data_IF_922500026960
#
_entry.id   IF_922500026960
#
_cell.length_a   1.000
_cell.length_b   1.000
_cell.length_c   1.000
_cell.angle_alpha   90.00
_cell.angle_beta   90.00
_cell.angle_gamma   90.00
#
_symmetry.space_group_name_H-M   'P 1'
#
loop_
_entity.id
_entity.type
_entity.pdbx_description
1 polymer ?
#
# COMPACT_ATOMS: atom_id res chain seq x y z
N UNK A 1 4.72 -6.29 27.24
CA UNK A 1 5.64 -6.18 26.52
C UNK A 1 5.21 -6.69 24.92
N UNK A 2 4.83 -5.90 24.21
CA UNK A 2 4.53 -5.66 22.63
C UNK A 2 5.81 -5.06 21.84
N UNK A 3 6.75 -5.99 21.56
CA UNK A 3 7.90 -5.82 20.62
C UNK A 3 7.37 -4.79 19.71
N UNK A 4 8.06 -3.64 19.81
CA UNK A 4 8.71 -2.79 18.39
C UNK A 4 8.68 -3.49 17.44
N UNK A 5 7.49 -3.47 16.51
CA UNK A 5 7.50 -3.74 15.26
C UNK A 5 8.40 -2.47 14.53
N UNK A 6 9.54 -3.04 13.84
CA UNK A 6 10.27 -1.90 13.41
C UNK A 6 9.82 -0.77 12.15
N UNK A 7 10.03 0.28 12.92
CA UNK A 7 9.41 1.71 12.26
C UNK A 7 10.53 2.21 11.36
N UNK A 8 10.66 0.96 9.72
CA UNK A 8 11.42 1.35 8.73
C UNK A 8 10.00 2.15 7.72
N UNK A 9 9.35 2.91 7.55
CA UNK A 9 9.27 3.86 6.70
C UNK A 9 9.56 4.02 5.54
N UNK A 10 8.86 3.33 4.14
CA UNK A 10 9.36 3.77 3.15
C UNK A 10 9.08 5.44 2.66
N UNK A 11 10.09 5.25 2.23
CA UNK A 11 10.25 7.12 1.98
C UNK A 11 9.29 7.06 0.84
N UNK A 12 9.13 5.89 -0.32
CA UNK A 12 7.82 5.88 -0.74
C UNK A 12 6.35 6.06 -0.65
N UNK A 13 6.46 5.67 0.54
CA UNK A 13 5.30 6.46 1.06
C UNK A 13 4.49 7.77 1.81
N UNK A 14 5.59 8.63 1.56
CA UNK A 14 5.13 9.73 1.54
C UNK A 14 4.40 10.47 0.67
N UNK A 15 3.28 10.85 1.23
CA UNK A 15 1.89 11.43 -0.25
C UNK A 15 2.48 12.78 -0.65
N UNK A 16 2.12 12.35 -2.09
CA UNK A 16 2.77 13.36 -2.99
C UNK A 16 1.54 14.79 -2.67
N UNK A 17 2.20 15.95 -2.77
CA UNK A 17 1.49 17.18 -2.47
C UNK A 17 0.89 17.44 -3.49
N UNK A 18 1.25 16.72 -5.05
CA UNK A 18 0.70 17.24 -6.24
C UNK A 18 -1.07 16.48 -6.45
N UNK A 19 -0.95 15.54 -5.97
CA UNK A 19 -2.11 14.22 -6.62
C UNK A 19 -3.16 15.03 -6.00
N UNK A 20 -4.30 15.06 -7.24
CA UNK A 20 -5.72 16.15 -6.82
C UNK A 20 -6.54 15.17 -5.77
N UNK A 21 -6.74 15.51 -4.93
CA UNK A 21 -7.34 14.17 -4.30
C UNK A 21 -9.03 14.03 -5.31
N UNK A 22 -9.56 15.43 -5.50
CA UNK A 22 -11.07 15.83 -5.30
C UNK A 22 -11.23 15.16 -7.27
N UNK A 23 -10.62 15.18 -7.97
CA UNK A 23 -10.59 14.08 -9.28
C UNK A 23 -10.74 12.40 -8.79
N UNK A 24 -10.71 12.07 -7.96
CA UNK A 24 -10.57 10.78 -7.08
C UNK A 24 -11.11 10.84 -6.21
N UNK A 25 -12.34 11.71 -5.80
CA UNK A 25 -13.09 11.81 -4.45
C UNK A 25 -14.01 10.40 -4.55
N UNK A 26 -14.36 9.41 -5.33
CA UNK A 26 -15.14 8.35 -4.83
C UNK A 26 -14.40 7.32 -4.53
N UNK A 27 -13.09 7.33 -5.44
CA UNK A 27 -11.69 6.41 -4.86
C UNK A 27 -11.75 6.18 -3.21
N UNK A 28 -11.34 7.64 -3.05
CA UNK A 28 -10.90 8.45 -1.46
C UNK A 28 -12.01 7.97 -0.52
N UNK A 29 -13.53 7.86 -0.81
CA UNK A 29 -14.20 7.83 -0.38
C UNK A 29 -14.42 5.94 0.50
N UNK A 30 -14.08 5.08 -0.77
CA UNK A 30 -14.23 3.94 -0.48
C UNK A 30 -13.05 3.38 0.98
N UNK A 31 -12.59 4.09 0.92
CA UNK A 31 -11.25 3.88 1.99
C UNK A 31 -11.22 4.84 3.19
N UNK A 32 -12.45 5.30 3.24
CA UNK A 32 -12.95 5.91 4.57
C UNK A 32 -13.37 5.19 5.58
N UNK A 33 -13.51 4.04 5.29
CA UNK A 33 -13.89 2.95 6.19
C UNK A 33 -12.98 2.79 7.69
N UNK A 34 -13.12 2.86 8.74
CA UNK A 34 -12.00 2.32 10.10
C UNK A 34 -11.95 1.67 9.82
N UNK A 35 -12.20 0.28 9.57
CA UNK A 35 -12.25 -1.10 9.67
C UNK A 35 -10.98 -1.87 8.76
N UNK A 36 -11.12 -0.51 7.47
CA UNK A 36 -10.11 -1.33 6.71
C UNK A 36 -8.27 -0.97 7.34
N UNK A 37 -7.80 -2.13 7.05
CA UNK A 37 -6.64 -2.10 7.27
C UNK A 37 -5.51 -1.99 5.91
N UNK A 38 -4.65 -1.17 5.66
CA UNK A 38 -3.83 -1.55 4.57
C UNK A 38 -2.54 -1.96 4.57
N UNK A 39 -2.19 -2.97 4.23
CA UNK A 39 -0.66 -3.27 4.02
C UNK A 39 -0.25 -3.48 2.89
N UNK A 40 0.75 -2.76 2.73
CA UNK A 40 1.95 -2.00 1.45
C UNK A 40 3.25 -2.63 1.50
N UNK A 41 3.48 -3.28 0.71
CA UNK A 41 4.86 -4.05 0.05
C UNK A 41 5.63 -3.04 -0.69
N UNK A 42 7.02 -2.47 -0.20
CA UNK A 42 7.32 -1.48 -1.62
C UNK A 42 8.96 -1.47 -1.02
N UNK A 43 9.67 -0.91 -2.15
CA UNK A 43 10.82 -1.02 -1.36
C UNK A 43 11.40 0.55 -3.01
N UNK A 44 12.31 1.53 -1.98
CA UNK A 44 12.72 2.54 -2.06
C UNK A 44 13.40 2.10 -3.25
N UNK A 45 14.31 1.06 -3.68
CA UNK A 45 15.45 0.54 -4.69
C UNK A 45 14.24 0.73 -6.28
N UNK A 46 13.24 0.76 -6.03
CA UNK A 46 12.33 -0.24 -7.05
C UNK A 46 11.61 1.86 -7.58
N UNK A 47 11.78 1.89 -8.87
CA UNK A 47 11.03 2.59 -9.64
C UNK A 47 9.72 2.72 -9.30
N UNK A 48 8.93 1.43 -10.07
CA UNK A 48 7.51 2.00 -9.79
C UNK A 48 6.80 1.95 -8.19
N UNK A 49 7.27 1.72 -7.34
CA UNK A 49 7.44 1.87 -6.22
C UNK A 49 7.51 3.71 -6.48
N UNK A 50 8.22 4.13 -6.24
CA UNK A 50 8.39 5.27 -6.16
C UNK A 50 7.71 6.10 -7.08
N UNK A 51 7.15 5.48 -7.71
CA UNK A 51 6.44 6.60 -8.68
C UNK A 51 4.75 6.09 -8.55
N UNK A 52 4.35 5.13 -7.93
CA UNK A 52 2.89 4.54 -7.56
C UNK A 52 2.42 4.62 -6.42
N UNK A 53 3.92 4.75 -5.16
CA UNK A 53 3.43 4.67 -3.55
C UNK A 53 3.05 6.45 -3.56
N UNK A 54 4.06 7.15 -3.55
CA UNK A 54 3.82 8.54 -3.25
C UNK A 54 1.95 9.21 -3.96
N UNK A 55 1.39 8.59 -4.49
CA UNK A 55 0.14 9.20 -5.48
C UNK A 55 -0.61 8.12 -4.21
N UNK A 56 -0.84 6.90 -3.88
CA UNK A 56 -1.61 6.11 -2.95
C UNK A 56 -1.07 6.68 -1.57
N UNK A 57 -0.16 6.89 -1.43
CA UNK A 57 -0.26 7.58 0.07
C UNK A 57 -1.06 8.69 0.20
N UNK A 58 -0.87 9.44 -0.73
CA UNK A 58 -1.89 10.88 -0.55
C UNK A 58 -3.49 10.47 -0.77
N UNK A 59 -4.21 9.52 -1.55
CA UNK A 59 -5.39 8.98 -1.54
C UNK A 59 -5.56 8.62 -0.06
N UNK A 60 -4.84 7.88 0.69
CA UNK A 60 -4.72 7.40 1.98
C UNK A 60 -4.69 8.23 3.33
N UNK A 61 -3.95 9.77 2.71
CA UNK A 61 -4.17 11.10 3.50
C UNK A 61 -5.27 11.43 3.30
N UNK A 62 -6.08 11.60 1.89
CA UNK A 62 -7.39 12.14 1.79
C UNK A 62 -8.50 11.68 2.19
N UNK A 63 -7.99 9.89 2.85
CA UNK A 63 -9.25 8.97 3.66
C UNK A 63 -9.05 9.59 4.76
N UNK A 64 -7.96 10.11 5.00
CA UNK A 64 -8.02 10.17 6.47
C UNK A 64 -7.43 8.77 7.69
N UNK A 65 -6.49 7.72 6.60
CA UNK A 65 -6.28 6.39 7.34
C UNK A 65 -4.94 6.39 7.82
N UNK A 66 -3.99 7.28 7.08
CA UNK A 66 -2.60 7.33 7.62
C UNK A 66 -2.33 7.03 8.22
N UNK A 67 -2.49 6.31 9.66
CA UNK A 67 -2.12 6.39 10.85
C UNK A 67 -1.95 4.77 11.14
N UNK A 68 -3.15 4.67 11.79
CA UNK A 68 -3.29 3.30 12.27
C UNK A 68 -3.65 1.95 11.65
N UNK A 69 -3.93 2.71 10.74
CA UNK A 69 -4.55 1.55 9.39
C UNK A 69 -3.36 1.40 8.43
N UNK A 70 -2.56 2.24 8.34
CA UNK A 70 -1.34 2.19 7.81
C UNK A 70 -0.35 1.60 7.76
N UNK A 71 -0.12 0.10 7.28
CA UNK A 71 0.82 -0.77 7.71
C UNK A 71 2.08 -0.85 6.22
N UNK A 72 3.15 -0.46 6.44
CA UNK A 72 4.57 -0.14 5.64
C UNK A 72 5.36 -1.51 5.71
N UNK A 73 5.89 -1.86 4.57
CA UNK A 73 6.50 -3.22 4.79
C UNK A 73 7.72 -2.99 3.69
N UNK A 74 8.44 -2.32 3.92
CA UNK A 74 10.12 -2.08 3.46
C UNK A 74 10.22 -3.75 2.96
N UNK A 75 10.35 -4.11 1.09
CA UNK A 75 11.22 -5.14 0.82
C UNK A 75 12.66 -4.82 0.48
N UNK A 76 13.43 -5.61 0.73
CA UNK A 76 14.82 -5.65 0.44
C UNK A 76 15.30 -6.76 -0.97
N UNK A 77 15.85 -6.30 -1.60
CA UNK A 77 16.23 -7.64 -2.84
C UNK A 77 17.63 -7.83 -2.87
N UNK A 78 17.85 -9.38 -2.49
CA UNK A 78 19.37 -10.07 -2.83
C UNK A 78 20.32 -9.72 -3.83
N UNK A 79 21.42 -10.56 -3.82
CA UNK A 79 21.83 -10.60 -4.86
C UNK A 79 21.75 -11.14 -6.20
N UNK A 80 20.56 -12.06 -5.49
CA UNK A 80 19.70 -13.29 -6.91
C UNK A 80 19.02 -12.55 -7.72
N UNK A 81 17.99 -11.71 -6.98
CA UNK A 81 16.89 -10.79 -7.11
C UNK A 81 15.59 -11.78 -6.59
N UNK A 82 15.76 -12.23 -5.85
CA UNK A 82 14.42 -11.85 -4.86
C UNK A 82 13.95 -11.18 -4.22
N UNK A 83 13.22 -10.81 -3.36
CA UNK A 83 12.60 -10.27 -2.73
C UNK A 83 12.35 -11.06 -1.34
N UNK A 84 12.84 -9.94 -0.40
CA UNK A 84 12.83 -10.47 1.40
C UNK A 84 12.80 -8.94 1.81
N UNK A 85 11.53 -9.50 2.89
CA UNK A 85 11.08 -9.02 4.24
C UNK A 85 9.88 -8.79 5.29
N UNK A 86 9.49 -8.35 5.66
CA UNK A 86 8.45 -8.68 6.96
C UNK A 86 7.51 -9.18 5.89
N UNK A 87 6.77 -10.31 6.12
CA UNK A 87 5.45 -10.67 5.88
C UNK A 87 5.50 -11.13 4.54
N UNK A 88 6.56 -10.96 3.35
CA UNK A 88 6.70 -11.49 2.14
C UNK A 88 6.45 -12.65 1.73
N UNK A 89 7.13 -13.69 2.32
CA UNK A 89 6.79 -15.22 2.05
C UNK A 89 5.57 -15.51 2.72
N UNK A 90 5.14 -14.97 3.85
CA UNK A 90 3.57 -15.48 4.33
C UNK A 90 2.57 -14.92 3.34
N UNK A 91 2.56 -13.97 2.92
CA UNK A 91 1.61 -13.50 1.72
C UNK A 91 1.96 -13.69 0.65
N UNK A 92 3.18 -14.28 0.16
CA UNK A 92 3.31 -15.09 -1.28
C UNK A 92 4.04 -13.40 -2.23
N UNK A 93 4.43 -12.84 -1.39
CA UNK A 93 4.74 -11.18 -1.98
C UNK A 93 5.63 -11.25 -3.48
N UNK A 94 5.83 -11.64 -4.48
CA UNK A 94 6.77 -12.02 -5.48
C UNK A 94 6.99 -10.37 -6.33
N UNK A 95 6.42 -9.68 -6.22
CA UNK A 95 6.09 -8.19 -7.07
C UNK A 95 6.03 -7.22 -5.92
N UNK A 96 6.59 -6.30 -6.61
CA UNK A 96 6.75 -4.57 -5.77
C UNK A 96 6.54 -3.65 -6.17
N UNK A 97 5.31 -2.97 -6.32
CA UNK A 97 4.73 -2.52 -5.21
C UNK A 97 3.20 -3.64 -5.14
N UNK A 98 3.12 -3.90 -4.07
CA UNK A 98 1.84 -4.69 -3.68
C UNK A 98 1.45 -4.50 -2.42
N UNK A 99 0.59 -3.97 -2.38
CA UNK A 99 -1.04 -3.41 -1.23
C UNK A 99 -1.91 -4.82 -1.03
N UNK A 100 -2.79 -4.84 -0.28
CA UNK A 100 -3.24 -5.37 0.72
C UNK A 100 -4.34 -4.82 1.66
N UNK A 101 -5.75 -4.92 0.98
CA UNK A 101 -6.04 -4.43 2.26
C UNK A 101 -7.38 -5.61 3.02
N UNK A 102 -7.31 -5.38 4.08
CA UNK A 102 -8.02 -6.20 4.82
C UNK A 102 -9.02 -5.69 5.53
N UNK A 103 -10.07 -6.11 6.07
CA UNK A 103 -11.21 -5.47 6.83
C UNK A 103 -12.02 -6.94 8.02
N UNK A 104 -11.47 -6.52 9.20
CA UNK A 104 -11.79 -6.98 10.12
C UNK A 104 -10.88 -8.30 10.02
N UNK A 105 -9.95 -7.98 9.94
CA UNK A 105 -8.65 -9.27 9.77
C UNK A 105 -8.79 -10.33 8.76
N UNK A 106 -9.90 -10.01 7.25
CA UNK A 106 -9.86 -10.53 6.33
C UNK A 106 -9.56 -9.81 5.35
N UNK A 107 -8.92 -10.40 3.73
CA UNK A 107 -8.10 -10.04 2.90
C UNK A 107 -9.66 -10.00 1.89
N UNK A 108 -9.70 -8.66 1.46
CA UNK A 108 -11.04 -7.97 1.13
C UNK A 108 -10.44 -7.32 -0.43
N UNK A 109 -9.53 -7.00 -0.35
CA UNK A 109 -8.77 -6.74 -1.88
C UNK A 109 -6.94 -6.48 -1.83
N UNK A 110 -7.03 -7.03 -2.93
CA UNK A 110 -5.19 -7.51 -3.37
C UNK A 110 -4.94 -6.55 -4.89
N UNK A 111 -3.87 -5.62 -4.64
CA UNK A 111 -3.36 -5.08 -5.63
C UNK A 111 -1.77 -5.67 -6.13
N UNK A 112 -1.10 -6.06 -7.19
CA UNK A 112 0.09 -6.36 -7.45
C UNK A 112 0.57 -5.70 -8.91
N UNK A 113 1.87 -5.05 -8.85
CA UNK A 113 2.57 -4.57 -10.01
C UNK A 113 2.51 -5.49 -11.31
N UNK A 114 1.35 -5.43 -11.75
CA UNK A 114 0.94 -6.74 -13.24
C UNK A 114 -0.11 -5.40 -13.62
N UNK A 115 -0.97 -4.75 -13.23
CA UNK A 115 -2.09 -4.03 -13.07
C UNK A 115 -1.36 -2.66 -13.74
N UNK A 116 -2.07 -2.10 -15.08
CA UNK A 116 -1.85 -1.01 -16.09
C UNK A 116 -2.74 0.32 -15.26
N UNK A 117 -2.82 -0.03 -14.27
CA UNK A 117 -4.45 1.08 -13.23
C UNK A 117 -3.63 1.08 -12.14
N UNK A 118 -3.61 2.51 -11.46
CA UNK A 118 -3.13 3.12 -10.18
C UNK A 118 -3.89 2.43 -9.32
N UNK A 119 -2.74 2.08 -8.06
CA UNK A 119 -3.07 1.14 -7.14
C UNK A 119 -4.49 1.40 -6.00
N UNK A 120 -4.82 2.94 -6.26
CA UNK A 120 -6.01 3.48 -5.54
C UNK A 120 -7.06 2.74 -6.16
N UNK A 121 -7.01 3.04 -7.10
CA UNK A 121 -8.07 2.78 -8.62
C UNK A 121 -8.67 1.22 -8.07
N UNK A 122 -7.80 0.41 -8.61
CA UNK A 122 -8.02 -0.67 -8.46
C UNK A 122 -8.95 -1.84 -7.44
N UNK A 123 -7.93 -1.01 -6.08
CA UNK A 123 -8.43 -1.44 -4.80
C UNK A 123 -9.79 -1.39 -4.12
N UNK A 124 -10.43 0.22 -4.67
CA UNK A 124 -11.47 1.06 -4.61
C UNK A 124 -12.17 -0.05 -5.58
N UNK A 125 -12.01 -0.22 -7.12
CA UNK A 125 -12.88 -1.21 -7.63
C UNK A 125 -12.97 -2.41 -7.05
N UNK A 126 -12.15 -3.47 -6.56
CA UNK A 126 -12.24 -4.22 -5.90
C UNK A 126 -13.15 -4.48 -4.45
N UNK A 127 -13.49 -3.25 -3.69
CA UNK A 127 -13.78 -2.87 -2.98
C UNK A 127 -15.36 -2.50 -2.52
N UNK A 128 -15.41 -2.43 -4.24
CA UNK A 128 -17.47 -2.20 -4.74
C UNK A 128 -17.94 -2.85 -5.15
N UNK A 129 -17.20 -4.11 -5.34
CA UNK A 129 -17.87 -4.84 -6.59
C UNK A 129 -18.51 -6.40 -5.53
#
# INVERSE_FOLDING_TARGET
>A
MAETDTERTLETMKPNPVWDADSWSDVVAVFSDDNLTVRVWGGDWCNDCRRQLPDFAAAMSAADILGEQVHEYPVEKNAHGEKHGPRVEEYGINRIPTVVVERENEEVARFVETESVPIAVSLAGQLTE
#
